data_IF_974776021821
#
_entry.id   IF_974776021821
#
_cell.length_a   1.000
_cell.length_b   1.000
_cell.length_c   1.000
_cell.angle_alpha   90.00
_cell.angle_beta   90.00
_cell.angle_gamma   90.00
#
_symmetry.space_group_name_H-M   'P 1'
#
loop_
_entity.id
_entity.type
_entity.pdbx_description
1 polymer ?
#
# COMPACT_ATOMS: atom_id res chain seq x y z
N UNK A 1 2.20 9.51 -14.70
CA UNK A 1 1.51 9.12 -15.61
C UNK A 1 1.78 7.61 -16.19
N UNK A 2 2.76 8.11 -17.37
CA UNK A 2 3.25 7.28 -18.12
C UNK A 2 4.02 6.16 -17.85
N UNK A 3 4.68 6.12 -16.86
CA UNK A 3 5.12 4.69 -16.23
C UNK A 3 4.39 3.67 -16.08
N UNK A 4 2.93 4.04 -14.94
CA UNK A 4 1.79 3.04 -15.10
C UNK A 4 0.62 3.10 -16.25
N UNK A 5 1.07 3.44 -17.39
CA UNK A 5 0.92 3.12 -18.63
C UNK A 5 1.83 2.45 -19.58
N UNK A 6 3.16 2.49 -19.19
CA UNK A 6 4.25 1.07 -19.84
C UNK A 6 4.15 -0.11 -18.90
N UNK A 7 3.99 -0.20 -17.80
CA UNK A 7 3.37 -1.22 -17.04
C UNK A 7 2.32 -1.72 -17.63
N UNK A 8 1.11 -1.13 -17.42
CA UNK A 8 -0.36 -1.72 -18.47
C UNK A 8 0.10 -2.20 -19.59
N UNK A 9 0.79 -1.75 -20.40
CA UNK A 9 1.34 -2.00 -21.96
C UNK A 9 1.83 -3.17 -21.80
N UNK A 10 2.85 -3.23 -20.86
CA UNK A 10 3.46 -4.85 -20.72
C UNK A 10 2.76 -6.26 -20.33
N UNK A 11 1.88 -5.47 -19.65
CA UNK A 11 1.14 -6.32 -18.92
C UNK A 11 0.17 -7.09 -19.93
N UNK A 12 -0.33 -6.35 -20.50
CA UNK A 12 -1.08 -6.20 -21.76
C UNK A 12 -0.66 -7.48 -22.51
N UNK A 13 0.64 -6.75 -23.00
CA UNK A 13 1.28 -8.05 -24.26
C UNK A 13 1.63 -9.56 -23.19
N UNK A 14 1.53 -9.24 -22.54
CA UNK A 14 1.65 -10.72 -21.22
C UNK A 14 0.36 -11.51 -20.95
N UNK A 15 -0.52 -10.90 -21.46
CA UNK A 15 -2.01 -11.43 -20.71
C UNK A 15 -2.24 -11.15 -19.46
N UNK A 16 -1.88 -10.57 -18.85
CA UNK A 16 -1.99 -10.17 -17.47
C UNK A 16 -2.91 -9.25 -17.01
N UNK A 17 -4.15 -9.61 -16.22
CA UNK A 17 -5.12 -8.96 -15.65
C UNK A 17 -4.53 -7.98 -14.68
N UNK A 18 -3.98 -8.52 -13.44
CA UNK A 18 -2.33 -7.52 -12.79
C UNK A 18 -1.54 -7.51 -12.44
N UNK A 19 -1.03 -6.98 -11.83
CA UNK A 19 -0.04 -7.43 -11.53
C UNK A 19 0.47 -7.00 -9.81
N UNK A 20 1.23 -7.34 -9.12
CA UNK A 20 1.42 -7.54 -7.51
C UNK A 20 3.14 -7.60 -7.45
N UNK A 21 2.80 -6.31 -6.67
CA UNK A 21 4.43 -5.46 -6.80
C UNK A 21 4.52 -5.55 -5.14
N UNK A 22 5.71 -6.54 -4.35
CA UNK A 22 6.13 -6.65 -3.07
C UNK A 22 7.35 -6.08 -2.67
N UNK A 23 8.46 -6.15 -3.47
CA UNK A 23 9.80 -5.60 -3.49
C UNK A 23 9.56 -3.87 -3.42
N UNK A 24 10.69 -3.38 -2.52
CA UNK A 24 10.71 -2.00 -2.18
C UNK A 24 10.79 -1.06 -3.55
N UNK A 25 11.24 -1.50 -4.18
CA UNK A 25 12.03 -0.59 -5.60
C UNK A 25 10.76 -0.51 -6.52
N UNK A 26 9.58 -1.88 -6.93
CA UNK A 26 8.45 -2.13 -7.32
C UNK A 26 6.99 -1.13 -6.88
N UNK A 27 7.32 -1.34 -5.46
CA UNK A 27 6.36 -0.37 -5.03
C UNK A 27 6.52 0.80 -5.27
N UNK A 28 7.90 1.24 -4.67
CA UNK A 28 8.19 3.21 -5.42
C UNK A 28 7.99 2.94 -6.35
N UNK A 29 8.15 2.35 -7.74
CA UNK A 29 7.63 2.29 -9.19
C UNK A 29 6.55 2.63 -9.18
N UNK A 30 5.58 1.92 -8.74
CA UNK A 30 4.11 2.15 -8.86
C UNK A 30 3.46 3.23 -8.16
N UNK A 31 3.84 3.21 -6.59
CA UNK A 31 2.73 3.88 -6.17
C UNK A 31 3.80 5.38 -5.71
N UNK A 32 5.04 5.36 -5.73
CA UNK A 32 5.23 6.35 -5.42
C UNK A 32 5.90 6.15 -3.72
N UNK A 33 5.43 5.13 -3.00
CA UNK A 33 5.81 4.81 -1.97
C UNK A 33 6.85 4.36 -1.21
N UNK A 34 7.42 4.75 -0.31
CA UNK A 34 8.88 4.50 0.02
C UNK A 34 8.39 4.45 1.86
N UNK A 35 9.06 3.65 2.84
CA UNK A 35 9.32 3.62 4.05
C UNK A 35 10.66 3.71 3.94
N UNK A 36 11.41 4.44 5.31
CA UNK A 36 12.94 3.51 5.66
C UNK A 36 12.67 2.50 6.86
N UNK A 37 11.64 1.73 6.64
CA UNK A 37 11.52 0.40 7.60
C UNK A 37 11.54 -0.68 6.72
N UNK A 38 11.73 -0.25 4.95
CA UNK A 38 11.94 -1.66 4.16
C UNK A 38 13.65 -1.74 4.20
N UNK A 39 14.33 -0.90 4.66
CA UNK A 39 16.17 -0.99 5.12
C UNK A 39 15.74 -1.94 6.20
N UNK A 40 14.70 -2.41 7.08
CA UNK A 40 15.04 -3.60 8.31
C UNK A 40 14.97 -4.85 8.09
N UNK A 41 14.83 -5.29 6.27
CA UNK A 41 15.47 -6.21 5.98
C UNK A 41 14.09 -7.76 6.78
N UNK A 42 13.22 -6.96 6.69
CA UNK A 42 11.75 -8.12 7.65
C UNK A 42 11.77 -9.01 6.27
N UNK A 43 11.43 -10.69 7.03
CA UNK A 43 11.44 -11.46 6.11
C UNK A 43 9.84 -11.77 5.24
N UNK A 44 9.10 -10.91 5.87
CA UNK A 44 7.73 -10.27 4.79
C UNK A 44 7.54 -9.04 4.05
N UNK A 45 7.31 -9.06 2.97
CA UNK A 45 6.92 -7.53 2.13
C UNK A 45 6.59 -6.51 3.14
N UNK A 46 7.06 -5.23 3.23
CA UNK A 46 6.36 -4.85 4.20
C UNK A 46 5.47 -3.93 3.64
N UNK A 47 5.41 -3.93 2.44
CA UNK A 47 4.25 -3.47 1.73
C UNK A 47 4.08 -4.02 0.45
N UNK A 48 2.67 -3.74 -0.51
CA UNK A 48 2.69 -4.34 -1.46
C UNK A 48 1.90 -2.95 -2.90
N UNK A 49 1.76 -3.31 -3.62
CA UNK A 49 1.33 -2.67 -4.47
C UNK A 49 0.37 -3.70 -5.70
N UNK A 50 -0.80 -3.37 -5.75
CA UNK A 50 -1.59 -4.33 -7.06
C UNK A 50 -2.01 -3.16 -8.11
N UNK A 51 -1.42 -3.10 -9.21
CA UNK A 51 -1.93 -2.36 -10.58
C UNK A 51 -2.70 -3.38 -11.34
N UNK A 52 -3.66 -3.01 -11.56
CA UNK A 52 -4.67 -3.72 -12.24
C UNK A 52 -4.14 -3.41 -13.99
N UNK A 53 -4.74 -4.03 -15.47
CA UNK A 53 -4.61 -3.48 -16.27
C UNK A 53 -5.29 -2.78 -16.54
N UNK A 54 -6.38 -2.68 -15.94
CA UNK A 54 -7.60 -1.13 -16.42
C UNK A 54 -7.48 -0.40 -15.78
N UNK A 55 -7.84 0.68 -16.68
CA UNK A 55 -7.38 1.97 -16.65
C UNK A 55 -8.39 2.41 -15.29
N UNK A 56 -9.62 2.04 -15.54
CA UNK A 56 -10.61 2.22 -14.95
C UNK A 56 -10.51 2.04 -13.44
N UNK A 57 -9.60 1.23 -13.07
CA UNK A 57 -9.45 0.60 -12.11
C UNK A 57 -8.03 1.24 -11.15
N UNK A 58 -8.02 1.60 -9.54
CA UNK A 58 -6.99 2.50 -9.07
C UNK A 58 -5.81 1.56 -9.04
N UNK A 59 -4.95 2.16 -8.63
CA UNK A 59 -3.34 1.91 -8.59
C UNK A 59 -3.75 1.50 -6.66
N UNK A 60 -3.85 0.40 -6.06
CA UNK A 60 -3.59 0.19 -4.62
C UNK A 60 -1.81 0.40 -4.26
N UNK A 61 -2.04 0.99 -3.15
CA UNK A 61 -1.11 0.43 -2.49
C UNK A 61 -1.22 -0.63 -0.90
N UNK A 62 -1.08 -1.31 -0.19
CA UNK A 62 -1.33 -2.04 0.97
C UNK A 62 -0.22 -2.05 2.03
N UNK A 63 -0.50 -1.03 2.62
CA UNK A 63 0.54 -1.15 3.76
C UNK A 63 0.17 -1.25 5.31
N UNK A 64 1.40 -1.24 6.36
CA UNK A 64 1.03 -1.19 7.64
C UNK A 64 0.03 -0.34 8.28
N UNK A 65 -0.86 -0.41 8.82
CA UNK A 65 -1.48 0.62 9.63
C UNK A 65 -0.70 1.52 9.87
N UNK A 66 -0.07 0.99 10.97
CA UNK A 66 1.68 2.13 11.82
C UNK A 66 2.23 2.68 10.37
N UNK A 67 1.96 2.91 9.58
CA UNK A 67 2.75 3.60 8.24
C UNK A 67 2.01 4.38 7.59
N UNK A 68 0.93 4.69 8.15
CA UNK A 68 -0.11 5.85 7.31
C UNK A 68 0.84 7.18 8.00
N UNK A 69 1.10 7.28 9.28
CA UNK A 69 1.74 8.45 9.22
C UNK A 69 2.70 8.89 7.99
N UNK A 70 3.71 7.70 7.94
CA UNK A 70 4.49 7.87 6.25
C UNK A 70 4.66 8.81 5.25
N UNK A 71 3.11 8.91 5.31
CA UNK A 71 2.62 9.22 4.05
C UNK A 71 2.50 10.61 3.87
N UNK A 72 2.51 11.35 5.12
CA UNK A 72 2.49 12.73 5.86
C UNK A 72 3.71 13.24 5.69
N UNK A 73 4.53 12.84 5.72
CA UNK A 73 5.83 13.14 6.23
C UNK A 73 6.76 12.43 4.78
N UNK A 74 5.94 12.13 3.83
CA UNK A 74 6.49 11.93 2.32
C UNK A 74 6.10 12.94 1.50
N UNK A 75 4.90 13.48 1.79
CA UNK A 75 3.94 14.98 1.06
C UNK A 75 4.35 16.30 1.52
N UNK A 76 4.63 16.14 3.14
CA UNK A 76 5.73 17.41 3.61
C UNK A 76 6.95 17.62 2.75
N UNK A 77 7.31 16.28 2.61
CA UNK A 77 8.91 16.45 1.83
C UNK A 77 8.57 16.54 0.41
N UNK A 78 7.92 16.80 -0.15
CA UNK A 78 7.55 17.26 -1.71
C UNK A 78 7.22 16.22 -2.57
N UNK A 79 7.20 14.99 -1.71
CA UNK A 79 6.96 13.87 -2.03
C UNK A 79 5.62 12.47 -1.81
N UNK A 80 4.97 12.91 -3.21
CA UNK A 80 3.73 12.61 -2.59
C UNK A 80 3.36 11.16 -2.90
N UNK A 81 2.97 10.20 -2.24
CA UNK A 81 2.57 8.73 -3.12
C UNK A 81 1.58 8.96 -3.62
N UNK A 82 1.51 8.18 -4.55
CA UNK A 82 0.28 8.41 -5.81
C UNK A 82 -0.41 7.14 -6.34
N UNK A 83 -1.14 6.56 -5.12
CA UNK A 83 -2.00 5.52 -5.26
C UNK A 83 -3.55 5.99 -5.06
N UNK A 84 -4.28 5.46 -6.37
CA UNK A 84 -5.66 6.14 -6.08
C UNK A 84 -6.71 5.56 -4.56
N UNK A 85 -5.69 4.18 -4.36
CA UNK A 85 -6.30 3.63 -3.69
C UNK A 85 -5.66 3.42 -2.22
N UNK A 86 -5.67 3.46 -0.75
CA UNK A 86 -4.79 3.24 -0.11
C UNK A 86 -5.75 1.87 1.08
N UNK A 87 -4.62 0.48 1.03
CA UNK A 87 -4.92 -0.90 1.84
C UNK A 87 -4.23 -0.77 3.06
N UNK A 88 -4.92 -1.40 4.11
CA UNK A 88 -4.19 -1.52 5.53
C UNK A 88 -4.43 -2.56 6.14
N UNK A 89 -3.27 -3.01 6.68
CA UNK A 89 -3.27 -4.30 7.37
C UNK A 89 -1.94 -4.60 8.54
N UNK A 90 -2.44 -5.04 9.31
CA UNK A 90 -1.87 -5.47 10.63
C UNK A 90 -0.28 -6.03 10.46
N UNK A 91 0.93 -5.38 11.07
CA UNK A 91 2.10 -5.74 11.28
C UNK A 91 1.97 -6.57 12.70
N UNK A 92 2.64 -7.61 12.93
CA UNK A 92 2.50 -8.61 14.37
C UNK A 92 3.08 -7.69 15.30
N UNK A 93 2.38 -7.50 15.96
CA UNK A 93 3.26 -6.34 17.13
C UNK A 93 3.26 -5.05 16.94
N UNK A 94 3.35 -4.59 15.67
CA UNK A 94 3.76 -3.23 16.03
C UNK A 94 2.45 -2.22 15.38
N UNK A 95 1.18 -2.66 15.10
CA UNK A 95 -0.13 -1.90 14.94
C UNK A 95 -0.53 -1.79 16.40
N UNK A 96 -0.52 -2.89 17.08
CA UNK A 96 -0.89 -3.14 18.26
C UNK A 96 -0.26 -1.95 19.36
N UNK A 97 0.89 -1.89 19.28
CA UNK A 97 1.51 -1.23 20.11
C UNK A 97 1.30 0.47 19.48
N UNK A 98 0.99 1.02 17.55
CA UNK A 98 0.36 2.02 17.90
C UNK A 98 -0.70 2.52 18.12
N UNK A 99 -1.64 1.46 17.80
CA UNK A 99 -2.98 2.02 18.55
C UNK A 99 -2.87 2.45 20.11
N UNK A 100 -1.76 1.68 20.95
CA UNK A 100 -2.14 2.23 22.17
C UNK A 100 -1.29 3.51 22.51
N UNK A 101 -2.53 4.12 23.67
CA UNK A 101 -2.55 5.16 23.59
C UNK A 101 -0.80 5.96 25.02
N UNK A 102 -0.28 6.23 24.25
CA UNK A 102 1.11 6.78 25.21
C UNK A 102 0.52 7.49 25.92
N UNK A 103 0.40 7.26 27.60
CA UNK A 103 0.12 8.14 28.50
C UNK A 103 0.87 9.27 28.96
N UNK A 104 2.14 9.37 27.86
CA UNK A 104 3.24 10.75 28.13
C UNK A 104 2.93 11.71 27.01
N UNK A 105 2.38 11.07 25.76
CA UNK A 105 1.78 11.73 24.56
C UNK A 105 0.79 13.34 24.80
N UNK A 106 1.38 14.38 24.52
CA UNK A 106 0.19 15.07 24.31
C UNK A 106 -0.58 14.79 23.20
N UNK A 107 -1.75 14.78 22.98
CA UNK A 107 -2.36 14.45 21.75
C UNK A 107 -2.44 15.81 20.96
N UNK A 108 -1.82 16.24 19.90
CA UNK A 108 -2.00 17.17 18.95
C UNK A 108 -2.82 17.06 17.83
N UNK A 109 -3.55 18.39 17.70
CA UNK A 109 -4.41 18.80 16.82
C UNK A 109 -3.63 18.29 15.35
N UNK A 110 -2.84 18.57 15.29
CA UNK A 110 -2.14 18.16 14.35
C UNK A 110 -1.95 16.68 13.56
N UNK A 111 -1.96 15.77 14.52
CA UNK A 111 -2.21 14.83 14.83
C UNK A 111 -2.52 13.89 14.28
N UNK A 112 -4.18 14.50 14.67
CA UNK A 112 -5.39 13.99 14.58
C UNK A 112 -6.33 14.25 13.12
N UNK A 113 -5.78 15.97 12.63
CA UNK A 113 -6.11 15.92 11.43
C UNK A 113 -5.54 14.84 10.19
N UNK A 114 -3.85 14.81 11.10
CA UNK A 114 -3.52 13.73 9.59
C UNK A 114 -3.67 12.50 9.54
N UNK A 115 -4.17 12.01 10.62
CA UNK A 115 -4.83 10.59 11.31
C UNK A 115 -6.31 10.33 10.40
N UNK A 116 -6.97 11.44 10.25
CA UNK A 116 -8.30 11.57 9.58
C UNK A 116 -8.15 11.96 8.34
N UNK A 117 -7.46 12.63 7.71
CA UNK A 117 -6.92 13.21 6.56
C UNK A 117 -6.59 11.50 5.90
N UNK A 118 -5.84 10.73 5.86
CA UNK A 118 -5.52 9.93 5.52
C UNK A 118 -5.55 8.67 5.60
N UNK A 119 -7.00 8.37 6.89
CA UNK A 119 -7.65 7.40 7.58
C UNK A 119 -9.18 7.36 6.17
N UNK A 120 -9.16 9.04 5.71
CA UNK A 120 -10.17 8.58 4.66
C UNK A 120 -10.23 8.50 3.54
N UNK A 121 -8.64 8.44 2.85
CA UNK A 121 -8.06 7.30 1.63
C UNK A 121 -8.07 6.15 2.08
N UNK A 122 -8.14 5.44 3.08
CA UNK A 122 -8.51 4.00 3.38
C UNK A 122 -9.54 3.46 2.82
N UNK A 123 -9.54 2.70 2.66
CA UNK A 123 -10.69 1.31 1.79
C UNK A 123 -10.89 0.19 3.00
N UNK A 124 -11.93 -0.79 2.46
CA UNK A 124 -11.69 -1.15 3.67
C UNK A 124 -11.32 -1.59 4.82
N UNK A 125 -11.52 -2.75 5.54
CA UNK A 125 -10.89 -2.93 7.17
C UNK A 125 -9.66 -3.19 7.00
N UNK A 126 -8.78 -2.96 8.31
CA UNK A 126 -7.71 -3.29 8.57
C UNK A 126 -7.43 -5.35 8.38
N UNK A 127 -6.43 -5.20 7.27
CA UNK A 127 -6.86 -7.03 7.34
C UNK A 127 -5.81 -8.06 8.14
N UNK A 128 -5.53 -8.47 8.58
CA UNK A 128 -4.18 -9.57 9.81
C UNK A 128 -3.07 -9.37 9.33
N UNK A 129 -2.89 -9.59 7.63
CA UNK A 129 -1.54 -9.41 7.20
C UNK A 129 -1.16 -8.84 5.82
N UNK A 130 -0.21 -8.56 4.92
CA UNK A 130 -0.35 -8.43 3.91
C UNK A 130 -0.92 -9.12 2.23
N UNK A 131 -0.53 -10.75 2.93
CA UNK A 131 -1.87 -11.44 2.16
C UNK A 131 -3.12 -11.28 1.92
N UNK A 132 -3.55 -11.48 3.37
CA UNK A 132 -5.53 -10.92 3.21
C UNK A 132 -5.56 -10.21 2.77
N UNK A 133 -4.59 -9.12 2.40
CA UNK A 133 -4.96 -7.45 2.59
C UNK A 133 -4.68 -7.54 0.76
N UNK A 134 -3.57 -7.85 0.33
CA UNK A 134 -3.84 -8.35 -1.28
C UNK A 134 -5.08 -9.23 -1.75
N UNK A 135 -5.79 -10.42 -1.38
CA UNK A 135 -6.43 -11.29 -1.51
C UNK A 135 -8.09 -10.05 -1.53
N UNK A 136 -8.61 -9.65 -0.46
CA UNK A 136 -9.23 -8.86 -0.07
C UNK A 136 -9.02 -7.36 -1.56
N UNK A 137 -7.97 -6.89 -1.52
CA UNK A 137 -7.92 -5.98 -3.13
C UNK A 137 -8.24 -6.54 -4.14
N UNK A 138 -7.45 -7.97 -4.39
CA UNK A 138 -8.38 -8.84 -5.76
C UNK A 138 -9.83 -9.13 -5.81
N UNK A 139 -10.09 -9.55 -4.73
CA UNK A 139 -11.36 -9.99 -4.42
C UNK A 139 -12.46 -8.29 -5.10
N UNK A 140 -12.25 -6.90 -4.16
CA UNK A 140 -13.03 -6.12 -4.52
C UNK A 140 -13.04 -5.48 -6.02
N UNK A 141 -11.91 -5.78 -6.57
CA UNK A 141 -11.62 -5.37 -7.57
C UNK A 141 -11.92 -6.71 -8.92
N UNK A 142 -12.53 -7.37 -8.51
CA UNK A 142 -12.80 -8.68 -9.51
C UNK A 142 -11.50 -9.39 -10.17
N UNK A 143 -10.88 -9.18 -9.95
CA UNK A 143 -9.51 -10.09 -10.23
C UNK A 143 -9.13 -11.53 -9.68
N UNK A 144 -10.05 -11.73 -8.95
CA UNK A 144 -9.79 -13.61 -7.81
C UNK A 144 -9.59 -14.09 -8.78
N UNK A 145 -10.28 -14.32 -10.60
CA UNK A 145 -9.95 -15.22 -11.50
C UNK A 145 -9.00 -14.87 -12.74
N UNK A 146 -8.29 -13.88 -12.24
CA UNK A 146 -7.25 -12.69 -13.18
C UNK A 146 -5.84 -13.61 -13.41
N UNK A 147 -5.27 -13.33 -14.11
CA UNK A 147 -3.82 -14.00 -14.59
C UNK A 147 -3.38 -12.99 -14.08
N UNK A 148 -2.72 -13.26 -12.49
CA UNK A 148 -2.24 -12.31 -11.77
C UNK A 148 -0.32 -12.50 -12.27
N UNK A 149 -0.23 -11.71 -12.40
CA UNK A 149 1.91 -11.74 -12.35
C UNK A 149 2.12 -10.99 -10.96
N UNK A 150 2.70 -11.80 -10.67
CA UNK A 150 3.76 -11.55 -9.06
C UNK A 150 4.89 -11.52 -9.11
N UNK A 151 5.44 -10.74 -8.35
CA UNK A 151 6.64 -10.34 -7.51
C UNK A 151 7.14 -10.32 -6.02
N UNK A 152 6.35 -11.34 -5.72
CA UNK A 152 6.37 -11.84 -4.34
C UNK A 152 7.84 -13.03 -4.23
N UNK A 153 8.66 -12.47 -3.40
CA UNK A 153 10.18 -13.31 -3.34
C UNK A 153 9.70 -14.26 -1.96
N UNK A 154 10.02 -15.41 -2.96
CA UNK A 154 10.32 -16.55 -1.79
C UNK A 154 11.75 -16.51 -1.57
#
# INVERSE_FOLDING_TARGET
MERIHRLRGLMAAEGLDAVVLTTPHNVLYATGYRSVLEKWQLHEPLCAAVVPLAEDKPVVLALPEANLALLMVQEEAGRPDRAGEIRVFDMINFCEVMRSEDPSAAASTIGKASAEFYGARVRGRCEPDVLASIAVTLGDHGLERGRIGSTICG
#
